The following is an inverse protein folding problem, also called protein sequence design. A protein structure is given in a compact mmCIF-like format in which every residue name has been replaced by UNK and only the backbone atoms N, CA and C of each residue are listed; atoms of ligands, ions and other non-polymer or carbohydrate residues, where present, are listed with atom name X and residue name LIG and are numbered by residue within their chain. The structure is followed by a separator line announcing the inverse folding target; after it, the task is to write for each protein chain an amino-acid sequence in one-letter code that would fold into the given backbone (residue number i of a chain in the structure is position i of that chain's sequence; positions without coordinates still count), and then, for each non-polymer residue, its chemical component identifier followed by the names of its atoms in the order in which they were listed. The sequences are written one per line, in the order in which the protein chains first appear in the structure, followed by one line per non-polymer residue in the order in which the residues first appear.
data_IF_084166508916
#
_entry.id   IF_084166508916
#
_cell.length_a   1.000
_cell.length_b   1.000
_cell.length_c   1.000
_cell.angle_alpha   90.00
_cell.angle_beta   90.00
_cell.angle_gamma   90.00
#
_symmetry.space_group_name_H-M   'P 1'
#
loop_
_entity.id
_entity.type
_entity.pdbx_description
1 polymer ?
#
# COMPACT_ATOMS: atom_id res chain seq x y z
N UNK A 1 -22.59 -54.39 -4.66
CA UNK A 1 -21.37 -54.48 -4.10
C UNK A 1 -20.11 -53.03 -5.36
N UNK A 2 -19.67 -52.80 -4.60
CA UNK A 2 -18.83 -51.01 -5.20
C UNK A 2 -19.37 -50.22 -6.31
N UNK A 3 -20.18 -49.09 -5.55
CA UNK A 3 -20.65 -47.74 -6.01
C UNK A 3 -19.17 -47.13 -6.21
N UNK A 4 -19.61 -46.42 -7.70
CA UNK A 4 -18.50 -45.80 -7.92
C UNK A 4 -19.76 -43.82 -7.88
N UNK A 5 -18.81 -43.16 -7.27
CA UNK A 5 -19.16 -41.56 -7.20
C UNK A 5 -18.22 -41.28 -8.35
N UNK A 6 -18.94 -40.61 -9.02
CA UNK A 6 -18.40 -39.89 -10.05
C UNK A 6 -18.20 -38.30 -9.66
N UNK A 7 -17.06 -37.50 -9.69
CA UNK A 7 -16.91 -36.51 -8.88
C UNK A 7 -17.44 -35.39 -10.27
N UNK A 8 -18.45 -34.69 -9.91
CA UNK A 8 -18.46 -33.37 -10.82
C UNK A 8 -17.32 -32.39 -10.59
N UNK A 9 -16.31 -31.84 -11.78
CA UNK A 9 -15.48 -30.97 -11.50
C UNK A 9 -16.09 -29.78 -12.11
N UNK A 10 -16.80 -28.63 -10.68
CA UNK A 10 -16.76 -27.57 -11.09
C UNK A 10 -15.76 -26.63 -11.88
N UNK A 11 -15.78 -26.34 -12.67
CA UNK A 11 -14.64 -25.34 -13.71
C UNK A 11 -15.51 -24.09 -13.19
N UNK A 12 -14.92 -23.08 -12.46
CA UNK A 12 -14.93 -22.05 -12.06
C UNK A 12 -14.43 -21.11 -13.21
N UNK A 13 -15.32 -20.54 -14.10
CA UNK A 13 -14.44 -19.62 -15.44
C UNK A 13 -13.98 -18.67 -14.40
N UNK A 14 -13.08 -18.04 -14.36
CA UNK A 14 -12.12 -16.70 -14.38
C UNK A 14 -12.50 -16.32 -15.48
N UNK A 15 -13.21 -15.44 -15.13
CA UNK A 15 -13.55 -14.21 -15.91
C UNK A 15 -12.46 -13.23 -16.57
N UNK A 16 -11.62 -13.46 -17.50
CA UNK A 16 -10.75 -12.45 -17.56
C UNK A 16 -11.22 -11.26 -18.03
N UNK A 17 -11.13 -10.61 -17.02
CA UNK A 17 -11.06 -9.39 -17.21
C UNK A 17 -10.55 -8.38 -18.68
N UNK A 18 -11.13 -7.72 -20.16
CA UNK A 18 -10.34 -7.69 -20.59
C UNK A 18 -9.44 -5.93 -20.49
N UNK A 19 -8.45 -5.86 -20.60
CA UNK A 19 -8.05 -4.41 -20.50
C UNK A 19 -7.00 -3.84 -19.99
N UNK A 20 -5.95 -5.05 -19.52
CA UNK A 20 -4.73 -5.00 -18.97
C UNK A 20 -3.63 -5.27 -20.05
N UNK A 21 -3.54 -4.83 -21.13
CA UNK A 21 -2.62 -5.15 -21.95
C UNK A 21 -1.40 -4.49 -21.26
N UNK A 22 -0.25 -5.07 -20.68
CA UNK A 22 1.02 -4.96 -20.49
C UNK A 22 1.60 -4.91 -21.54
N UNK A 23 2.04 -3.23 -22.09
CA UNK A 23 2.69 -3.01 -23.28
C UNK A 23 4.00 -2.92 -22.41
N UNK A 24 4.87 -3.85 -23.14
CA UNK A 24 6.38 -4.26 -22.97
C UNK A 24 6.81 -2.69 -22.47
N UNK A 25 7.48 -2.33 -21.55
CA UNK A 25 8.06 -1.44 -21.03
C UNK A 25 8.55 -0.86 -22.59
N UNK A 26 8.91 0.15 -23.37
CA UNK A 26 9.77 0.34 -24.47
C UNK A 26 10.86 0.32 -24.00
N UNK A 27 11.76 -0.50 -24.93
CA UNK A 27 12.94 -0.39 -24.34
C UNK A 27 13.24 1.09 -24.81
N UNK A 28 14.33 1.70 -24.19
CA UNK A 28 15.23 2.91 -24.47
C UNK A 28 15.33 2.87 -25.42
N UNK A 29 15.12 3.76 -26.47
CA UNK A 29 15.79 3.61 -27.94
C UNK A 29 17.15 4.24 -27.90
N UNK A 30 18.54 3.68 -28.11
CA UNK A 30 19.98 4.33 -28.01
C UNK A 30 19.48 5.61 -28.94
N UNK A 31 19.85 6.81 -28.04
CA UNK A 31 19.28 8.12 -28.51
C UNK A 31 20.60 8.55 -29.77
N UNK A 32 22.05 8.03 -30.00
CA UNK A 32 22.73 7.68 -30.60
C UNK A 32 21.91 6.95 -32.06
N UNK A 33 22.60 7.32 -33.07
CA UNK A 33 22.46 7.09 -34.60
C UNK A 33 23.71 6.67 -34.47
N UNK A 34 23.74 5.26 -35.32
CA UNK A 34 25.29 4.41 -35.58
C UNK A 34 26.32 4.32 -34.53
N UNK A 35 25.83 4.28 -33.63
CA UNK A 35 26.83 3.76 -32.42
C UNK A 35 27.32 2.30 -32.55
N UNK A 36 27.26 1.35 -32.71
CA UNK A 36 27.57 0.32 -33.07
C UNK A 36 28.26 0.05 -34.51
N UNK A 37 28.19 0.81 -35.32
CA UNK A 37 29.53 1.25 -36.34
C UNK A 37 28.92 0.46 -37.45
N UNK A 38 28.15 -0.60 -37.29
CA UNK A 38 27.59 -1.97 -38.18
C UNK A 38 26.52 -1.63 -39.43
N UNK A 39 25.50 0.01 -39.42
CA UNK A 39 24.72 0.07 -39.83
C UNK A 39 24.64 1.26 -41.22
N UNK A 40 24.85 0.73 -42.45
CA UNK A 40 25.60 1.49 -43.48
C UNK A 40 26.51 2.27 -44.00
N UNK A 41 27.34 2.76 -44.76
CA UNK A 41 27.12 1.79 -46.50
C UNK A 41 28.58 1.46 -46.82
N UNK A 42 28.67 0.26 -46.63
CA UNK A 42 29.87 -0.51 -47.29
C UNK A 42 31.04 0.02 -47.27
N UNK A 43 31.32 -0.33 -46.06
CA UNK A 43 32.87 0.39 -45.67
C UNK A 43 33.89 -0.18 -46.33
N UNK A 44 33.48 -0.93 -47.55
CA UNK A 44 34.91 -1.33 -47.62
C UNK A 44 35.70 -0.24 -48.92
N UNK A 45 36.79 -0.94 -50.09
CA UNK A 45 37.36 0.41 -50.36
C UNK A 45 36.83 1.38 -51.38
N UNK A 46 35.59 1.54 -51.42
CA UNK A 46 34.84 2.30 -52.39
C UNK A 46 34.28 3.40 -51.62
N UNK A 47 34.38 3.31 -50.28
CA UNK A 47 33.36 4.45 -49.98
C UNK A 47 34.27 5.05 -48.66
N UNK A 48 34.50 6.55 -48.73
CA UNK A 48 36.00 6.68 -48.13
C UNK A 48 37.39 7.07 -48.90
N UNK A 49 38.64 7.72 -48.53
CA UNK A 49 39.84 7.36 -49.33
C UNK A 49 40.08 6.38 -48.57
N UNK A 50 41.13 5.39 -49.95
CA UNK A 50 41.62 3.92 -49.15
C UNK A 50 42.59 4.61 -47.82
N UNK A 51 42.97 4.30 -46.90
CA UNK A 51 44.09 4.27 -45.90
C UNK A 51 45.34 4.45 -46.32
N UNK A 52 46.66 5.43 -46.57
CA UNK A 52 47.90 5.42 -46.00
C UNK A 52 48.24 5.58 -48.17
N UNK A 53 49.78 5.52 -48.06
CA UNK A 53 50.15 5.84 -49.25
C UNK A 53 50.26 4.52 -50.10
N UNK A 54 49.51 3.84 -50.14
CA UNK A 54 49.59 2.41 -50.75
C UNK A 54 48.10 1.92 -50.99
N UNK A 55 47.20 2.39 -50.79
CA UNK A 55 45.65 2.22 -51.15
C UNK A 55 45.56 0.62 -50.33
N UNK A 56 45.49 0.67 -48.67
CA UNK A 56 44.91 -0.21 -48.19
C UNK A 56 43.22 -0.27 -48.67
N UNK A 57 42.54 -1.64 -48.90
CA UNK A 57 41.82 -2.09 -49.90
C UNK A 57 40.67 -2.49 -48.20
N UNK A 58 41.64 -2.42 -46.48
CA UNK A 58 41.19 -3.26 -46.10
C UNK A 58 40.79 -2.06 -44.94
N UNK A 59 40.71 -0.64 -45.07
CA UNK A 59 39.79 0.35 -44.67
C UNK A 59 39.61 1.40 -45.40
N UNK A 60 38.90 2.68 -44.47
CA UNK A 60 38.12 3.74 -45.18
C UNK A 60 38.74 4.64 -44.11
N UNK A 61 38.88 5.96 -44.74
CA UNK A 61 39.10 7.23 -43.60
C UNK A 61 38.60 8.12 -44.25
N UNK A 62 37.73 8.32 -43.50
CA UNK A 62 36.43 9.42 -43.44
C UNK A 62 36.95 10.96 -42.49
N UNK A 63 35.65 11.66 -43.25
CA UNK A 63 35.82 13.36 -43.09
C UNK A 63 34.58 13.83 -42.82
N UNK A 64 34.63 14.93 -41.95
CA UNK A 64 33.42 15.67 -42.02
C UNK A 64 32.03 14.37 -41.80
N UNK A 65 30.79 14.74 -42.31
CA UNK A 65 29.93 13.94 -42.13
C UNK A 65 29.68 12.51 -42.60
N UNK A 66 30.97 12.18 -43.12
CA UNK A 66 30.98 10.76 -43.78
C UNK A 66 30.56 9.37 -42.82
N UNK A 67 30.98 9.48 -41.91
CA UNK A 67 30.73 8.46 -40.66
C UNK A 67 29.06 8.97 -40.46
N UNK A 68 27.74 7.99 -40.70
CA UNK A 68 26.96 8.39 -40.16
C UNK A 68 26.59 8.79 -39.16
N UNK A 69 25.87 9.83 -38.79
CA UNK A 69 25.32 10.20 -37.07
C UNK A 69 26.06 11.07 -36.68
N UNK A 70 27.66 11.00 -36.75
CA UNK A 70 28.88 11.55 -36.06
C UNK A 70 29.64 12.85 -37.06
N UNK A 71 30.11 13.75 -36.56
CA UNK A 71 30.63 14.52 -36.75
C UNK A 71 32.38 14.71 -37.00
N UNK A 72 33.31 14.86 -37.99
CA UNK A 72 34.58 14.24 -37.75
C UNK A 72 35.10 16.18 -37.66
N UNK A 73 36.10 16.18 -36.72
CA UNK A 73 36.52 17.36 -36.68
C UNK A 73 37.53 18.09 -37.67
N UNK A 74 37.46 18.87 -37.71
CA UNK A 74 37.70 19.58 -39.37
C UNK A 74 39.72 19.07 -39.07
N UNK A 75 40.30 18.78 -40.13
CA UNK A 75 41.57 18.48 -40.02
C UNK A 75 41.82 17.15 -39.13
N UNK A 76 41.04 16.39 -39.25
CA UNK A 76 40.82 14.43 -38.82
C UNK A 76 40.52 14.14 -39.75
N UNK A 77 40.65 12.72 -39.45
CA UNK A 77 39.92 11.34 -39.99
C UNK A 77 39.66 10.53 -38.88
N UNK A 78 38.60 9.98 -39.60
CA UNK A 78 38.08 8.76 -38.92
C UNK A 78 38.98 7.66 -39.49
N UNK A 79 39.23 6.35 -39.54
CA UNK A 79 39.53 5.07 -40.25
C UNK A 79 38.17 4.06 -40.02
N UNK A 80 37.25 3.66 -40.65
CA UNK A 80 36.61 2.16 -40.15
C UNK A 80 37.22 1.07 -40.72
N UNK A 81 38.23 -0.10 -40.13
CA UNK A 81 38.55 -1.20 -40.08
C UNK A 81 37.32 -2.00 -40.83
N UNK A 82 38.10 -3.14 -41.57
CA UNK A 82 37.09 -4.01 -42.18
C UNK A 82 37.51 -5.62 -41.50
N UNK A 83 36.65 -6.38 -41.25
CA UNK A 83 37.38 -7.88 -40.98
C UNK A 83 38.43 -8.44 -41.63
N UNK A 84 39.51 -9.07 -41.30
CA UNK A 84 40.06 -9.94 -42.42
C UNK A 84 41.26 -9.30 -42.66
N UNK A 85 41.64 -8.03 -42.18
CA UNK A 85 42.69 -7.05 -42.57
C UNK A 85 43.47 -6.80 -40.92
N UNK A 86 42.15 -5.95 -39.90
CA UNK A 86 42.17 -5.59 -38.73
C UNK A 86 41.63 -5.97 -37.63
N UNK A 87 41.58 -5.87 -36.96
CA UNK A 87 40.59 -6.11 -35.34
C UNK A 87 39.39 -5.13 -35.27
N UNK A 88 38.88 -5.79 -35.31
CA UNK A 88 36.77 -5.54 -34.81
C UNK A 88 36.54 -5.78 -33.50
N UNK A 89 35.99 -5.07 -33.01
CA UNK A 89 35.76 -5.62 -31.46
C UNK A 89 34.11 -6.76 -31.76
N UNK A 90 33.03 -5.59 -32.45
CA UNK A 90 31.78 -6.57 -32.79
C UNK A 90 31.90 -6.80 -34.26
N UNK A 91 30.60 -7.11 -34.52
CA UNK A 91 30.52 -7.28 -35.94
C UNK A 91 31.80 -7.44 -37.23
N UNK A 92 31.58 -6.72 -38.11
CA UNK A 92 32.25 -6.74 -39.38
C UNK A 92 33.24 -5.54 -39.39
N UNK A 93 32.91 -4.11 -39.09
CA UNK A 93 33.39 -3.04 -38.86
C UNK A 93 33.86 -2.75 -37.44
N UNK A 94 35.01 -1.85 -37.38
CA UNK A 94 34.80 -0.88 -36.07
C UNK A 94 35.54 0.13 -36.09
N UNK A 95 35.98 1.19 -35.59
CA UNK A 95 36.36 2.84 -35.60
C UNK A 95 37.36 2.30 -35.06
N UNK A 96 38.50 2.84 -36.12
CA UNK A 96 40.26 2.94 -35.70
C UNK A 96 40.26 4.32 -35.25
N UNK A 97 40.91 4.93 -34.02
CA UNK A 97 41.21 5.99 -33.50
C UNK A 97 42.36 7.20 -34.25
N UNK A 98 43.17 6.66 -35.11
CA UNK A 98 44.55 6.53 -35.67
C UNK A 98 44.59 7.50 -36.39
N UNK A 99 43.25 7.68 -37.65
CA UNK A 99 43.12 8.38 -38.58
C UNK A 99 43.97 8.72 -39.80
N UNK A 100 45.11 7.22 -39.95
CA UNK A 100 46.22 7.54 -40.51
C UNK A 100 47.56 8.72 -40.29
N UNK A 101 46.97 9.65 -39.45
CA UNK A 101 47.80 10.62 -39.08
C UNK A 101 47.51 11.73 -40.15
N UNK A 102 46.30 11.78 -40.62
CA UNK A 102 45.99 12.85 -41.92
C UNK A 102 46.40 14.08 -41.15
N UNK A 103 47.78 14.91 -42.03
CA UNK A 103 48.26 16.13 -41.17
C UNK A 103 48.74 15.64 -39.68
N UNK A 104 48.85 14.55 -39.43
CA UNK A 104 49.53 14.02 -38.42
C UNK A 104 48.99 13.99 -36.82
N UNK A 105 47.92 13.92 -37.43
CA UNK A 105 46.65 14.40 -36.19
C UNK A 105 45.87 13.11 -35.94
N UNK A 106 45.20 11.92 -34.69
CA UNK A 106 44.60 11.07 -34.94
C UNK A 106 43.54 11.64 -34.99
N UNK A 107 41.96 11.00 -34.72
CA UNK A 107 40.70 10.98 -35.14
C UNK A 107 40.09 11.49 -33.69
N UNK A 108 39.49 12.68 -34.36
CA UNK A 108 38.51 13.49 -33.22
C UNK A 108 37.19 13.27 -33.96
N UNK A 109 36.22 13.08 -33.55
CA UNK A 109 34.83 13.30 -33.78
C UNK A 109 34.05 12.63 -32.60
N UNK A 110 32.15 13.28 -32.68
CA UNK A 110 31.69 13.26 -32.03
C UNK A 110 30.07 13.22 -32.16
N UNK A 111 29.17 12.72 -31.71
CA UNK A 111 28.03 13.13 -32.01
C UNK A 111 27.23 14.16 -30.74
N UNK A 112 26.32 15.12 -31.40
CA UNK A 112 25.35 15.31 -30.15
C UNK A 112 23.99 14.94 -30.10
N UNK A 113 23.51 14.90 -28.85
CA UNK A 113 21.97 14.40 -28.80
C UNK A 113 21.47 15.41 -27.61
N UNK A 114 20.11 15.26 -27.57
CA UNK A 114 19.49 15.73 -26.73
C UNK A 114 19.53 15.87 -25.38
N UNK A 115 19.07 16.29 -24.18
CA UNK A 115 19.53 15.90 -23.25
C UNK A 115 18.06 16.59 -22.49
N UNK A 116 17.64 15.96 -20.96
CA UNK A 116 16.81 16.64 -20.53
C UNK A 116 16.91 16.58 -18.63
N UNK A 117 16.70 17.83 -18.30
CA UNK A 117 17.70 18.15 -17.07
C UNK A 117 16.91 17.12 -15.86
N UNK A 118 17.69 16.59 -15.35
CA UNK A 118 17.41 15.56 -14.10
C UNK A 118 17.18 14.12 -14.81
N UNK A 119 17.20 14.15 -16.15
CA UNK A 119 16.84 12.82 -16.22
C UNK A 119 18.27 12.23 -16.80
N UNK A 120 18.33 10.99 -16.19
CA UNK A 120 19.69 10.38 -16.12
C UNK A 120 20.11 9.30 -17.29
N UNK A 121 20.84 9.27 -18.12
CA UNK A 121 21.31 8.56 -18.72
C UNK A 121 21.99 7.47 -18.61
N UNK A 122 22.56 6.38 -19.09
CA UNK A 122 23.65 5.55 -19.38
C UNK A 122 24.09 5.25 -20.32
N UNK A 123 25.69 5.58 -20.54
CA UNK A 123 26.57 5.47 -21.61
C UNK A 123 27.13 3.82 -21.37
N UNK A 124 27.18 3.21 -22.89
CA UNK A 124 28.16 2.42 -22.49
C UNK A 124 28.61 2.17 -23.70
N UNK A 125 29.90 2.08 -24.27
CA UNK A 125 30.59 1.58 -25.50
C UNK A 125 31.56 0.02 -25.15
N UNK A 126 32.50 -0.56 -26.06
CA UNK A 126 33.60 -1.10 -25.99
C UNK A 126 34.83 -0.49 -26.61
N UNK A 127 35.53 -0.62 -26.25
CA UNK A 127 36.96 -0.47 -26.68
C UNK A 127 37.94 -1.42 -26.61
N UNK A 128 39.11 -1.62 -27.59
CA UNK A 128 40.56 -2.34 -27.62
C UNK A 128 41.34 -1.83 -28.00
N UNK A 129 42.95 -1.95 -26.88
CA UNK A 129 43.91 -1.42 -28.03
C UNK A 129 44.71 -2.09 -28.66
N UNK A 130 45.52 -1.97 -29.61
CA UNK A 130 46.09 -3.03 -30.66
C UNK A 130 46.89 -3.55 -30.11
N UNK A 131 48.06 -2.40 -29.17
CA UNK A 131 49.24 -3.07 -29.08
C UNK A 131 49.25 -2.15 -27.96
N UNK A 132 50.57 -2.69 -26.52
CA UNK A 132 50.77 -2.15 -25.34
C UNK A 132 51.82 -0.52 -25.87
N UNK A 133 50.93 0.26 -25.82
CA UNK A 133 51.80 1.87 -25.81
C UNK A 133 51.35 2.73 -24.92
N UNK A 134 52.27 3.50 -24.17
CA UNK A 134 52.10 3.78 -22.97
C UNK A 134 51.77 5.28 -22.63
N UNK A 135 51.73 5.96 -24.44
CA UNK A 135 51.94 7.59 -25.09
C UNK A 135 50.47 8.07 -25.03
N UNK A 136 49.76 7.50 -26.20
CA UNK A 136 48.52 7.67 -26.30
C UNK A 136 47.35 7.05 -25.37
N UNK A 137 46.45 8.22 -25.03
CA UNK A 137 45.25 7.36 -24.39
C UNK A 137 43.80 7.49 -24.89
N UNK A 138 43.25 7.19 -24.66
CA UNK A 138 41.61 7.42 -25.41
C UNK A 138 41.05 7.58 -24.16
N UNK A 139 40.65 9.20 -24.99
CA UNK A 139 39.67 10.01 -23.88
C UNK A 139 38.40 9.80 -24.53
N UNK A 140 37.27 9.43 -23.78
CA UNK A 140 36.04 9.64 -24.17
C UNK A 140 35.14 10.61 -23.08
N UNK A 141 34.05 11.51 -23.63
CA UNK A 141 33.92 12.46 -22.78
C UNK A 141 32.21 12.66 -23.30
N UNK A 142 31.78 13.48 -21.96
CA UNK A 142 30.28 13.51 -22.31
C UNK A 142 30.23 14.90 -21.70
N UNK A 143 30.17 16.15 -22.56
CA UNK A 143 30.26 17.60 -22.26
C UNK A 143 28.53 18.35 -22.78
N UNK A 144 28.41 18.87 -21.42
CA UNK A 144 26.92 20.25 -22.09
C UNK A 144 27.74 21.27 -23.39
N UNK A 145 27.33 21.35 -24.25
CA UNK A 145 27.68 22.21 -25.16
C UNK A 145 27.62 23.32 -25.15
N UNK A 146 26.40 23.96 -24.27
CA UNK A 146 26.01 25.35 -24.17
C UNK A 146 27.50 25.99 -23.10
N UNK A 147 27.16 24.93 -21.75
CA UNK A 147 27.75 25.42 -20.74
C UNK A 147 29.47 24.56 -20.75
N UNK A 148 29.85 23.64 -21.10
CA UNK A 148 31.09 22.53 -21.16
C UNK A 148 31.48 22.29 -20.32
N UNK A 149 30.35 21.86 -19.29
CA UNK A 149 30.58 21.13 -18.16
C UNK A 149 30.69 19.83 -18.48
N UNK A 150 31.41 19.40 -18.24
CA UNK A 150 32.02 17.51 -18.05
C UNK A 150 31.01 17.02 -17.10
N UNK A 151 30.63 15.81 -17.61
CA UNK A 151 29.21 15.08 -17.26
C UNK A 151 30.06 13.82 -17.02
N UNK A 152 31.11 13.66 -18.05
CA UNK A 152 31.99 12.22 -17.72
C UNK A 152 32.94 12.13 -18.65
N UNK A 153 34.03 11.80 -18.47
CA UNK A 153 35.39 11.80 -18.28
C UNK A 153 36.08 10.26 -18.10
N UNK A 154 36.00 9.29 -19.68
CA UNK A 154 37.48 8.50 -19.69
C UNK A 154 38.32 8.38 -19.80
N UNK A 155 39.53 8.18 -19.41
CA UNK A 155 40.84 8.09 -19.63
C UNK A 155 41.32 6.91 -19.58
N UNK A 156 41.66 6.34 -21.08
CA UNK A 156 42.13 5.36 -21.04
C UNK A 156 43.18 4.65 -21.57
N UNK A 157 43.99 4.09 -20.45
CA UNK A 157 45.60 3.94 -21.57
C UNK A 157 45.31 2.40 -22.53
N UNK A 158 46.83 2.26 -22.93
CA UNK A 158 46.42 1.15 -24.41
C UNK A 158 46.05 -0.10 -23.32
N UNK A 159 45.30 -1.02 -23.85
CA UNK A 159 45.47 -1.97 -23.33
C UNK A 159 44.70 -3.65 -24.66
N UNK A 160 45.62 -4.55 -24.54
CA UNK A 160 45.08 -5.76 -25.66
C UNK A 160 43.88 -6.21 -25.22
N UNK A 161 43.22 -6.83 -25.60
CA UNK A 161 41.97 -7.25 -25.58
C UNK A 161 40.49 -6.41 -25.35
N UNK A 162 39.16 -6.61 -25.21
CA UNK A 162 38.01 -6.12 -25.70
C UNK A 162 37.41 -5.57 -24.07
N UNK A 163 37.26 -4.11 -24.06
CA UNK A 163 37.48 -3.36 -22.41
C UNK A 163 35.48 -3.23 -22.59
N UNK A 164 34.96 -3.11 -21.80
CA UNK A 164 33.27 -2.54 -21.75
C UNK A 164 33.28 -1.55 -20.69
N UNK A 165 32.96 -0.82 -20.92
CA UNK A 165 32.28 0.84 -20.16
C UNK A 165 31.08 0.81 -20.20
N UNK A 166 30.56 0.99 -18.14
CA UNK A 166 29.78 1.41 -18.55
C UNK A 166 29.48 2.30 -17.11
N UNK A 167 28.79 3.60 -17.95
CA UNK A 167 28.82 4.93 -17.13
C UNK A 167 27.32 5.95 -16.73
N UNK A 168 26.81 5.99 -16.23
CA UNK A 168 25.80 6.86 -16.03
C UNK A 168 26.13 8.84 -15.75
N UNK A 169 25.13 9.67 -16.14
CA UNK A 169 25.39 10.76 -16.17
C UNK A 169 23.66 11.95 -16.12
N UNK A 170 23.97 12.77 -15.82
CA UNK A 170 22.64 13.25 -15.67
C UNK A 170 22.17 14.33 -16.67
N UNK A 171 21.29 14.70 -17.56
CA UNK A 171 20.61 15.63 -18.34
C UNK A 171 21.38 17.04 -17.93
N UNK A 172 21.60 17.81 -18.68
CA UNK A 172 21.19 19.66 -18.09
C UNK A 172 20.19 20.45 -19.02
N UNK A 173 19.45 19.59 -19.79
CA UNK A 173 18.56 20.34 -20.63
C UNK A 173 19.55 20.72 -22.10
N UNK A 174 20.26 21.13 -22.06
CA UNK A 174 21.00 21.71 -23.13
C UNK A 174 21.60 20.17 -24.05
N UNK A 175 22.02 20.33 -25.48
CA UNK A 175 22.62 19.42 -26.11
C UNK A 175 23.72 18.89 -25.85
N UNK A 176 23.77 17.76 -25.31
CA UNK A 176 25.33 17.10 -25.23
C UNK A 176 26.23 16.45 -25.92
N UNK A 177 27.45 16.74 -25.83
CA UNK A 177 28.38 15.84 -27.15
C UNK A 177 28.80 14.49 -26.09
N UNK A 178 28.21 13.67 -27.24
CA UNK A 178 29.52 12.19 -26.64
C UNK A 178 30.93 12.67 -27.17
N UNK A 179 31.89 12.57 -26.82
CA UNK A 179 33.25 12.65 -28.14
C UNK A 179 34.30 12.16 -27.33
N UNK A 180 35.01 11.00 -28.84
CA UNK A 180 35.77 10.45 -28.78
C UNK A 180 37.25 10.98 -29.14
N UNK A 181 38.75 10.90 -28.58
CA UNK A 181 39.85 11.54 -29.24
C UNK A 181 40.90 10.87 -28.79
N UNK A 182 41.65 10.77 -29.41
CA UNK A 182 43.14 10.49 -28.95
C UNK A 182 43.72 11.69 -27.81
N UNK A 183 44.91 11.26 -27.07
CA UNK A 183 45.55 12.06 -26.22
C UNK A 183 46.74 11.78 -25.96
N UNK A 184 47.93 12.31 -26.35
CA UNK A 184 47.83 13.63 -27.06
C UNK A 184 47.47 13.06 -28.48
N UNK A 185 46.69 14.02 -29.24
CA UNK A 185 46.14 14.06 -30.81
C UNK A 185 46.73 14.00 -31.76
N UNK A 186 48.04 13.59 -31.55
CA UNK A 186 49.61 13.98 -32.45
C UNK A 186 50.04 12.47 -32.52
N UNK A 187 49.91 11.71 -33.43
CA UNK A 187 51.01 10.41 -34.25
C UNK A 187 50.62 10.23 -35.25
N UNK A 188 52.11 9.75 -35.92
CA UNK A 188 51.76 9.18 -36.88
C UNK A 188 51.52 7.67 -37.27
N UNK A 189 50.71 7.26 -37.21
CA UNK A 189 50.34 5.67 -37.12
C UNK A 189 50.32 4.88 -36.15
N UNK A 190 50.19 5.58 -35.05
CA UNK A 190 49.99 5.05 -33.32
C UNK A 190 48.82 4.04 -33.20
N UNK A 191 48.25 3.76 -34.20
CA UNK A 191 46.90 2.58 -34.37
C UNK A 191 46.67 2.06 -33.14
N UNK A 192 45.91 3.26 -32.24
CA UNK A 192 46.25 2.63 -30.69
C UNK A 192 44.77 2.00 -30.53
N UNK A 193 43.74 2.90 -30.27
CA UNK A 193 42.53 2.06 -30.06
C UNK A 193 41.83 1.79 -31.10
N UNK A 194 40.71 0.85 -30.68
CA UNK A 194 39.69 0.27 -31.88
C UNK A 194 38.27 0.76 -30.84
N UNK A 195 37.11 1.47 -31.29
CA UNK A 195 35.93 1.52 -30.51
C UNK A 195 34.80 0.92 -31.13
N UNK A 196 34.16 0.71 -30.52
CA UNK A 196 32.50 0.01 -31.21
C UNK A 196 31.43 0.20 -29.53
N UNK A 197 30.01 0.11 -30.10
CA UNK A 197 28.95 -0.25 -29.18
C UNK A 197 28.41 0.82 -28.68
N UNK A 198 28.65 1.70 -29.37
CA UNK A 198 28.51 3.13 -28.58
C UNK A 198 26.97 3.02 -28.01
N UNK A 199 26.44 3.45 -27.05
CA UNK A 199 25.08 3.46 -26.82
C UNK A 199 24.79 4.29 -25.64
N UNK A 200 23.97 5.33 -26.02
CA UNK A 200 23.12 6.11 -24.76
C UNK A 200 21.75 6.11 -25.11
N UNK A 201 21.56 5.82 -23.60
CA UNK A 201 20.16 5.38 -23.36
C UNK A 201 19.56 6.24 -22.09
N UNK A 202 18.18 7.04 -22.16
CA UNK A 202 17.36 7.07 -21.23
C UNK A 202 17.56 6.40 -20.58
N UNK A 203 17.99 6.21 -19.06
CA UNK A 203 17.56 5.45 -17.94
C UNK A 203 16.05 5.63 -17.11
N UNK A 204 15.20 5.06 -18.22
CA UNK A 204 13.94 5.04 -17.95
C UNK A 204 13.74 4.70 -16.03
N UNK A 205 12.81 6.45 -15.96
CA UNK A 205 12.50 6.42 -14.70
C UNK A 205 11.87 5.20 -13.82
N UNK A 206 12.63 4.32 -12.86
CA UNK A 206 12.34 3.15 -12.72
C UNK A 206 10.27 3.21 -12.39
N UNK A 207 9.86 2.65 -12.94
CA UNK A 207 8.57 2.35 -13.11
C UNK A 207 8.05 2.90 -11.40
N UNK A 208 7.16 3.60 -11.90
CA UNK A 208 7.06 4.54 -10.14
C UNK A 208 5.32 3.52 -9.50
N UNK A 209 5.52 3.18 -8.61
CA UNK A 209 4.28 2.84 -7.87
C UNK A 209 3.06 3.70 -7.98
N UNK A 210 1.69 3.05 -8.23
CA UNK A 210 0.43 3.81 -8.05
C UNK A 210 -0.07 3.78 -6.15
N UNK A 211 0.22 5.14 -5.53
CA UNK A 211 -0.94 4.89 -4.30
C UNK A 211 -2.13 5.48 -5.18
N UNK A 212 -3.20 4.57 -4.11
CA UNK A 212 -4.63 5.13 -4.61
C UNK A 212 -5.24 5.44 -3.16
N UNK A 213 -5.63 6.62 -2.88
CA UNK A 213 -6.35 7.26 -1.86
C UNK A 213 -7.95 6.73 -1.71
N UNK A 214 -8.02 6.16 -1.10
CA UNK A 214 -9.52 6.51 -0.80
C UNK A 214 -9.97 6.43 0.53
N UNK A 215 -11.51 7.45 0.37
CA UNK A 215 -11.77 8.15 1.64
C UNK A 215 -13.44 7.77 1.83
N UNK A 216 -13.77 7.19 3.34
CA UNK A 216 -14.81 7.22 4.08
C UNK A 216 -15.32 8.43 4.63
N UNK A 217 -16.59 8.09 5.04
CA UNK A 217 -17.80 9.52 5.50
C UNK A 217 -17.00 9.55 6.65
N UNK A 218 -17.49 11.42 7.29
CA UNK A 218 -17.11 11.51 8.77
C UNK A 218 -15.52 12.00 8.43
N UNK A 219 -15.03 12.52 7.12
CA UNK A 219 -13.76 12.92 7.33
C UNK A 219 -12.98 13.22 5.76
N UNK A 220 -11.91 13.48 5.76
CA UNK A 220 -11.22 14.07 4.29
C UNK A 220 -9.71 13.52 4.47
N UNK A 221 -9.24 12.75 3.47
CA UNK A 221 -7.58 12.40 2.99
C UNK A 221 -6.73 13.71 2.21
N UNK A 222 -5.80 13.82 2.60
CA UNK A 222 -5.17 14.74 1.78
C UNK A 222 -3.69 14.23 1.51
N UNK A 223 -2.68 14.25 0.59
CA UNK A 223 -3.40 14.31 -0.97
C UNK A 223 -4.19 13.22 -0.77
N UNK A 224 -5.24 13.78 -1.71
CA UNK A 224 -6.41 12.39 -2.71
C UNK A 224 -6.05 12.34 -4.28
N UNK A 225 -6.71 10.90 -4.27
CA UNK A 225 -6.37 10.25 -5.61
C UNK A 225 -5.60 9.53 -6.02
N UNK A 226 -4.87 9.64 -7.33
CA UNK A 226 -3.88 8.57 -7.60
C UNK A 226 -2.40 9.01 -7.46
N UNK A 227 -1.25 8.70 -6.72
CA UNK A 227 -0.48 9.33 -6.58
C UNK A 227 0.81 8.89 -6.73
N UNK A 228 1.56 9.01 -7.56
CA UNK A 228 2.97 8.49 -8.26
C UNK A 228 4.08 8.47 -7.15
N UNK A 229 4.38 7.22 -6.79
CA UNK A 229 6.02 7.36 -5.86
C UNK A 229 7.00 6.54 -6.48
N UNK A 230 8.29 7.04 -6.45
CA UNK A 230 9.11 5.95 -6.10
C UNK A 230 9.97 4.59 -5.50
N UNK A 231 10.34 3.97 -6.10
CA UNK A 231 10.47 2.79 -5.45
C UNK A 231 11.20 3.24 -4.06
N UNK A 232 10.53 2.37 -2.82
CA UNK A 232 11.64 2.50 -1.67
C UNK A 232 11.22 4.15 -1.19
N UNK A 233 10.58 4.69 -1.84
CA UNK A 233 9.77 6.18 -0.68
C UNK A 233 8.99 5.92 -0.06
N UNK A 234 8.42 7.14 0.97
CA UNK A 234 7.19 6.85 1.63
C UNK A 234 6.40 8.22 1.71
N UNK A 235 5.24 7.91 1.93
CA UNK A 235 4.63 9.10 1.21
C UNK A 235 3.93 9.42 3.02
N UNK A 236 3.49 10.71 2.85
CA UNK A 236 2.94 11.31 4.20
C UNK A 236 1.22 11.46 3.67
N UNK A 237 0.26 11.03 4.60
CA UNK A 237 -1.37 11.91 4.44
C UNK A 237 -1.38 12.43 5.85
N UNK A 238 -2.24 13.69 5.24
CA UNK A 238 -2.97 14.13 6.75
C UNK A 238 -4.47 13.36 6.67
N UNK A 239 -4.85 12.89 7.56
CA UNK A 239 -6.25 12.44 7.74
C UNK A 239 -7.14 13.39 8.56
N UNK A 240 -8.17 14.18 8.31
CA UNK A 240 -9.13 15.20 8.90
C UNK A 240 -9.90 14.74 9.03
N UNK A 241 -10.28 14.33 10.45
CA UNK A 241 -11.26 13.59 10.98
C UNK A 241 -12.84 14.95 10.94
N UNK A 242 -13.62 14.60 10.42
CA UNK A 242 -15.22 15.56 11.20
C UNK A 242 -15.03 15.71 12.80
N UNK A 243 -15.29 16.36 13.03
CA UNK A 243 -15.59 17.00 14.43
C UNK A 243 -16.23 15.90 15.33
N UNK A 244 -15.27 14.54 15.98
CA UNK A 244 -16.36 13.68 16.89
C UNK A 244 -15.95 12.12 16.47
N UNK A 245 -15.03 12.23 15.45
CA UNK A 245 -14.17 11.15 14.72
C UNK A 245 -12.82 10.97 15.14
N UNK A 246 -12.36 10.05 15.05
CA UNK A 246 -11.02 9.49 15.32
C UNK A 246 -10.60 9.11 13.95
N UNK A 247 -9.23 9.45 13.38
CA UNK A 247 -8.69 8.74 11.99
C UNK A 247 -8.49 7.45 12.25
N UNK A 248 -8.91 6.77 11.14
CA UNK A 248 -8.59 5.51 11.19
C UNK A 248 -7.88 5.00 10.00
N UNK A 249 -7.03 4.71 9.49
CA UNK A 249 -6.06 4.19 8.66
C UNK A 249 -6.70 2.80 8.37
N UNK A 250 -6.78 2.39 7.18
CA UNK A 250 -7.07 0.97 6.37
C UNK A 250 -6.10 0.92 5.22
N UNK A 251 -5.37 0.02 4.86
CA UNK A 251 -4.80 0.05 3.36
C UNK A 251 -3.76 -0.84 3.14
N UNK A 252 -3.27 -1.05 2.15
CA UNK A 252 -2.08 -2.15 1.80
C UNK A 252 -0.69 -1.47 1.77
N UNK A 253 -0.54 -0.34 1.86
CA UNK A 253 0.64 0.32 1.35
C UNK A 253 1.66 0.35 3.28
N UNK A 254 0.55 -0.13 4.16
CA UNK A 254 1.50 -0.50 5.12
C UNK A 254 1.54 0.81 6.26
N UNK A 255 2.29 0.74 7.48
CA UNK A 255 2.70 2.32 8.04
C UNK A 255 2.31 2.25 8.85
N UNK A 256 2.66 3.83 9.40
CA UNK A 256 1.89 3.91 11.06
C UNK A 256 1.27 5.74 10.65
N UNK A 257 0.23 5.42 11.80
CA UNK A 257 -0.68 6.78 12.30
C UNK A 257 -0.18 7.10 13.59
N UNK A 258 0.37 8.64 13.29
CA UNK A 258 0.62 9.67 14.54
C UNK A 258 -0.54 10.81 14.68
N UNK A 259 -1.26 11.00 15.30
CA UNK A 259 -2.48 11.55 15.64
C UNK A 259 -3.44 11.60 14.05
N UNK A 260 -3.00 13.02 13.41
CA UNK A 260 -3.89 12.83 11.86
C UNK A 260 -3.11 12.77 11.18
N UNK A 261 -1.69 12.36 11.10
CA UNK A 261 -0.52 12.22 9.92
C UNK A 261 -0.09 10.68 9.27
N UNK A 262 -0.98 10.16 8.69
CA UNK A 262 -0.49 8.70 8.33
C UNK A 262 1.01 8.74 7.21
N UNK A 263 1.87 8.10 7.83
CA UNK A 263 3.07 7.80 6.77
C UNK A 263 3.37 6.37 6.50
N UNK A 264 3.42 6.27 4.96
CA UNK A 264 3.38 5.00 4.54
C UNK A 264 4.54 3.64 4.78
N UNK A 265 4.79 2.62 4.49
CA UNK A 265 5.67 2.27 4.57
C UNK A 265 6.50 2.73 3.36
N UNK A 266 7.76 1.88 3.26
CA UNK A 266 8.46 2.25 2.15
C UNK A 266 8.24 1.29 0.78
N UNK A 267 7.68 2.31 -0.56
CA UNK A 267 6.77 1.90 -1.38
C UNK A 267 7.25 0.88 -2.22
N UNK A 268 6.85 -0.42 -2.65
CA UNK A 268 7.49 -1.41 -3.23
C UNK A 268 6.53 -2.21 -4.19
N UNK A 269 5.48 -1.80 -4.41
CA UNK A 269 4.25 -2.34 -5.29
C UNK A 269 3.08 -1.12 -4.89
N UNK A 270 2.61 -1.37 -6.01
CA UNK A 270 1.42 -0.42 -6.36
C UNK A 270 -0.17 -0.70 -5.47
N UNK A 271 -0.40 0.77 -3.94
CA UNK A 271 -0.98 -0.31 -3.18
C UNK A 271 -2.17 0.90 -2.28
N UNK A 272 -2.95 1.11 -1.52
CA UNK A 272 -3.97 1.37 -1.26
C UNK A 272 -3.86 2.75 0.34
N UNK A 273 -3.96 3.69 0.65
CA UNK A 273 -4.25 4.05 1.21
C UNK A 273 -6.13 4.63 2.06
N UNK A 274 -6.26 4.34 2.61
CA UNK A 274 -8.08 4.22 2.99
C UNK A 274 -7.83 4.82 4.37
N UNK A 275 -8.49 6.30 4.18
CA UNK A 275 -8.83 6.84 5.54
C UNK A 275 -10.48 6.74 6.00
N UNK A 276 -10.45 6.05 7.20
CA UNK A 276 -11.46 5.86 7.75
C UNK A 276 -11.47 6.93 8.92
N UNK A 277 -12.74 6.72 9.37
CA UNK A 277 -13.32 7.80 10.68
C UNK A 277 -14.01 6.88 11.57
N UNK A 278 -13.68 6.64 12.85
CA UNK A 278 -14.80 6.10 13.79
C UNK A 278 -14.92 7.43 14.81
N UNK A 279 -16.54 6.89 15.20
CA UNK A 279 -16.52 8.17 16.25
C UNK A 279 -15.83 7.89 17.92
N UNK A 280 -15.83 9.15 18.24
CA UNK A 280 -14.94 9.57 19.19
C UNK A 280 -15.79 9.10 20.20
N UNK A 281 -15.68 8.06 21.41
CA UNK A 281 -16.07 7.57 22.50
C UNK A 281 -16.51 8.24 23.97
N UNK A 282 -17.04 8.92 24.58
CA UNK A 282 -16.99 9.68 25.84
C UNK A 282 -17.56 8.69 27.16
N UNK A 283 -16.62 8.47 27.78
CA UNK A 283 -16.98 7.85 28.74
C UNK A 283 -17.34 8.53 29.91
N UNK A 284 -18.54 8.46 30.87
CA UNK A 284 -19.00 8.60 31.97
C UNK A 284 -17.91 8.93 33.15
N UNK A 285 -18.56 8.93 34.51
CA UNK A 285 -18.25 9.13 35.70
C UNK A 285 -19.29 7.80 36.54
N UNK A 286 -18.61 7.04 36.97
CA UNK A 286 -19.02 5.32 37.57
C UNK A 286 -20.53 5.97 38.62
N UNK A 287 -21.22 5.78 38.88
CA UNK A 287 -22.74 5.40 39.62
C UNK A 287 -23.49 4.42 40.18
N UNK A 288 -22.57 3.99 41.31
CA UNK A 288 -23.25 2.79 42.22
C UNK A 288 -22.11 1.48 41.15
N UNK A 289 -21.07 1.76 40.59
CA UNK A 289 -20.12 0.66 39.81
C UNK A 289 -20.52 1.24 38.03
N UNK A 290 -21.87 1.57 37.83
CA UNK A 290 -22.14 1.43 36.81
C UNK A 290 -21.22 2.30 35.77
N UNK A 291 -20.97 2.49 34.60
CA UNK A 291 -20.62 2.93 33.91
C UNK A 291 -21.27 3.26 32.31
N UNK A 292 -21.85 4.61 31.44
CA UNK A 292 -21.71 4.57 30.54
C UNK A 292 -20.87 5.85 29.39
N UNK A 293 -20.88 4.82 28.55
CA UNK A 293 -20.22 4.89 26.93
C UNK A 293 -20.81 5.65 25.91
N UNK A 294 -20.97 7.00 25.35
CA UNK A 294 -21.68 7.12 24.31
C UNK A 294 -20.71 7.25 23.23
N UNK A 295 -21.08 6.88 21.99
CA UNK A 295 -20.42 7.55 20.71
C UNK A 295 -21.29 7.60 19.57
N UNK A 296 -20.99 8.40 18.61
CA UNK A 296 -21.50 8.94 17.40
C UNK A 296 -22.05 10.61 17.66
N UNK A 297 -22.97 11.25 17.31
CA UNK A 297 -24.05 12.54 17.59
C UNK A 297 -23.11 13.31 17.09
N UNK A 298 -21.82 13.13 16.50
CA UNK A 298 -21.13 14.36 16.13
C UNK A 298 -20.07 14.93 17.30
N UNK A 299 -18.93 15.71 16.86
CA UNK A 299 -18.34 16.21 18.09
C UNK A 299 -18.05 17.33 18.81
N UNK A 300 -19.41 17.56 18.62
CA UNK A 300 -19.50 18.52 20.06
C UNK A 300 -20.52 17.57 21.26
N UNK A 301 -20.68 16.54 20.61
CA UNK A 301 -21.71 15.57 21.57
C UNK A 301 -20.83 14.73 22.77
N UNK A 302 -21.27 15.39 23.75
CA UNK A 302 -20.78 15.19 25.23
C UNK A 302 -21.34 14.62 26.40
N UNK A 303 -20.81 13.66 26.98
CA UNK A 303 -21.84 13.11 27.97
C UNK A 303 -21.72 14.07 29.16
N UNK A 304 -23.09 14.25 29.54
CA UNK A 304 -23.09 15.55 30.49
C UNK A 304 -23.12 14.63 32.04
N UNK A 305 -21.78 14.78 32.18
CA UNK A 305 -22.00 13.56 34.19
C UNK A 305 -23.01 14.18 35.05
N UNK A 306 -23.51 15.27 35.05
CA UNK A 306 -24.77 15.89 36.12
C UNK A 306 -26.02 15.39 36.11
N UNK A 307 -26.24 15.03 34.59
CA UNK A 307 -27.26 14.16 34.28
C UNK A 307 -27.48 12.57 34.67
N UNK A 308 -25.84 11.95 34.52
CA UNK A 308 -25.73 10.50 35.50
C UNK A 308 -26.09 10.30 36.45
N UNK A 309 -27.05 10.29 37.04
CA UNK A 309 -27.67 9.93 38.50
C UNK A 309 -28.47 8.37 38.70
N UNK A 310 -28.39 8.08 39.93
CA UNK A 310 -29.19 6.98 40.26
C UNK A 310 -30.40 7.25 41.27
N UNK A 311 -31.37 6.27 41.06
CA UNK A 311 -32.45 6.78 41.44
C UNK A 311 -33.20 7.79 42.93
N UNK A 312 -32.02 7.95 43.62
CA UNK A 312 -32.60 8.76 44.90
C UNK A 312 -32.87 10.20 44.36
N UNK A 313 -32.98 10.56 42.86
CA UNK A 313 -33.59 11.98 42.80
C UNK A 313 -34.18 11.98 41.55
N UNK A 314 -34.30 11.04 40.94
CA UNK A 314 -35.72 11.14 39.76
C UNK A 314 -36.47 11.05 39.76
N UNK A 315 -37.37 11.91 39.72
CA UNK A 315 -39.23 12.07 39.70
C UNK A 315 -39.88 11.53 39.07
N UNK A 316 -39.43 10.39 38.43
CA UNK A 316 -39.64 9.45 37.07
C UNK A 316 -40.14 8.27 37.18
N UNK A 317 -40.24 7.49 38.08
CA UNK A 317 -40.23 6.10 38.25
C UNK A 317 -41.06 5.03 37.70
N UNK A 318 -40.89 4.30 36.34
CA UNK A 318 -42.13 3.61 36.27
C UNK A 318 -43.05 2.79 37.02
N UNK A 319 -44.25 3.32 36.17
CA UNK A 319 -45.80 2.40 37.00
C UNK A 319 -45.08 1.18 37.24
N UNK A 320 -45.79 -0.05 37.92
CA UNK A 320 -45.79 -1.04 38.27
C UNK A 320 -46.32 -2.12 36.99
N UNK A 321 -47.68 -1.05 36.54
CA UNK A 321 -48.01 -2.01 35.80
C UNK A 321 -47.40 -1.63 34.30
N UNK A 322 -46.89 -1.06 34.15
CA UNK A 322 -46.23 -0.97 32.50
C UNK A 322 -45.73 -1.60 32.42
N UNK A 323 -44.40 -2.47 33.21
CA UNK A 323 -43.92 -3.56 33.76
C UNK A 323 -44.15 -5.36 33.73
N UNK A 324 -45.38 -5.49 33.50
CA UNK A 324 -45.99 -6.76 33.40
C UNK A 324 -46.88 -7.14 34.66
N UNK A 325 -47.40 -6.83 35.79
CA UNK A 325 -48.19 -6.81 36.39
C UNK A 325 -47.20 -8.14 37.42
N UNK A 326 -46.46 -8.15 37.68
CA UNK A 326 -46.03 -9.50 38.17
C UNK A 326 -45.75 -9.27 40.16
N UNK A 327 -46.64 -9.23 41.07
CA UNK A 327 -46.78 -8.87 42.69
C UNK A 327 -45.05 -9.04 43.01
N UNK A 328 -44.21 -9.24 42.56
CA UNK A 328 -42.66 -9.47 43.30
C UNK A 328 -41.68 -8.16 42.66
N UNK A 329 -42.19 -7.03 42.23
CA UNK A 329 -41.65 -5.77 41.95
C UNK A 329 -40.46 -5.42 42.67
N UNK A 330 -40.40 -5.57 43.98
CA UNK A 330 -39.51 -5.25 45.00
C UNK A 330 -38.35 -6.16 45.07
N UNK A 331 -38.07 -6.45 44.58
CA UNK A 331 -36.80 -7.09 43.62
C UNK A 331 -35.89 -7.19 42.51
N UNK A 332 -36.64 -6.48 41.60
CA UNK A 332 -36.21 -6.37 40.20
C UNK A 332 -36.30 -4.72 39.26
N UNK A 333 -36.37 -3.95 40.59
CA UNK A 333 -35.37 -2.75 39.61
C UNK A 333 -34.66 -2.56 39.94
N UNK A 334 -33.57 -3.26 39.20
CA UNK A 334 -32.43 -3.30 39.90
C UNK A 334 -31.66 -1.78 39.98
N UNK A 335 -31.74 -1.11 38.39
CA UNK A 335 -30.80 0.50 38.26
C UNK A 335 -31.68 1.27 37.28
N UNK A 336 -32.79 2.38 37.91
CA UNK A 336 -33.03 3.21 36.94
C UNK A 336 -31.79 4.28 36.94
N UNK A 337 -31.28 4.69 35.80
CA UNK A 337 -30.06 6.14 35.60
C UNK A 337 -31.03 6.96 34.46
N UNK A 338 -30.60 7.92 34.88
CA UNK A 338 -30.57 9.09 33.38
C UNK A 338 -29.51 9.31 33.07
N UNK A 339 -29.33 9.84 31.73
CA UNK A 339 -27.99 10.20 31.04
C UNK A 339 -28.68 11.12 30.47
N UNK A 340 -27.56 12.63 30.24
CA UNK A 340 -27.31 13.47 29.36
C UNK A 340 -26.52 13.04 27.88
N UNK A 341 -26.80 13.94 27.11
CA UNK A 341 -25.97 13.42 26.00
C UNK A 341 -25.89 15.52 25.47
N UNK A 342 -25.33 15.92 24.86
CA UNK A 342 -25.33 17.80 24.80
C UNK A 342 -24.02 18.13 23.90
N UNK A 343 -24.70 19.10 22.76
CA UNK A 343 -23.69 19.58 21.90
C UNK A 343 -23.70 18.59 20.62
N UNK A 344 -24.87 17.41 20.26
CA UNK A 344 -24.56 16.22 19.66
C UNK A 344 -25.35 17.62 18.05
N UNK A 345 -25.00 16.76 16.99
CA UNK A 345 -25.44 17.70 15.58
C UNK A 345 -27.18 17.19 15.96
N UNK A 346 -28.51 18.76 16.15
CA UNK A 346 -29.11 18.26 15.81
C UNK A 346 -29.98 16.91 15.02
N UNK A 347 -30.88 16.54 15.82
CA UNK A 347 -31.31 15.04 14.98
C UNK A 347 -30.28 13.73 15.20
N UNK A 348 -29.47 14.27 14.90
CA UNK A 348 -28.42 12.68 15.06
C UNK A 348 -28.52 11.51 16.31
N UNK A 349 -28.13 10.45 15.93
CA UNK A 349 -28.31 9.13 16.39
C UNK A 349 -27.00 8.86 17.24
N UNK A 350 -26.82 8.57 18.50
CA UNK A 350 -26.00 8.60 19.43
C UNK A 350 -25.76 7.00 19.61
N UNK A 351 -24.72 5.90 19.59
CA UNK A 351 -24.58 4.32 20.18
C UNK A 351 -24.64 4.65 21.64
N UNK A 352 -24.96 4.40 23.03
CA UNK A 352 -24.83 4.00 24.26
C UNK A 352 -24.93 2.61 24.78
N UNK A 353 -23.43 2.70 25.48
CA UNK A 353 -22.96 0.94 26.03
C UNK A 353 -22.99 1.79 27.19
N UNK A 354 -23.67 0.67 28.40
CA UNK A 354 -23.80 0.76 29.18
C UNK A 354 -23.25 -0.56 29.73
N UNK A 355 -22.31 -0.60 31.04
CA UNK A 355 -21.46 -1.60 31.64
C UNK A 355 -21.73 -1.49 33.04
N UNK A 356 -22.55 -2.97 33.56
CA UNK A 356 -22.91 -3.52 35.15
C UNK A 356 -21.86 -4.15 35.81
N UNK A 357 -20.93 -4.04 35.97
CA UNK A 357 -20.32 -5.10 36.35
C UNK A 357 -20.33 -6.43 37.92
N UNK A 358 -20.05 -7.23 36.99
CA UNK A 358 -21.13 -8.32 37.72
C UNK A 358 -22.29 -8.99 37.45
N UNK A 359 -22.94 -7.97 36.67
CA UNK A 359 -24.30 -8.47 36.02
C UNK A 359 -24.13 -9.89 35.03
N UNK A 360 -25.30 -10.40 34.74
CA UNK A 360 -25.52 -11.05 33.63
C UNK A 360 -26.32 -11.07 32.90
N UNK A 361 -26.46 -10.27 32.05
CA UNK A 361 -27.60 -9.84 31.21
C UNK A 361 -28.17 -11.07 29.79
N UNK A 362 -28.92 -11.28 29.61
CA UNK A 362 -29.77 -12.38 28.52
C UNK A 362 -30.54 -11.79 27.41
N UNK A 363 -31.04 -13.00 26.94
CA UNK A 363 -31.73 -12.44 25.34
C UNK A 363 -33.70 -12.33 26.32
N UNK A 364 -33.64 -12.83 27.42
CA UNK A 364 -35.00 -12.34 28.12
C UNK A 364 -34.79 -10.67 28.70
N UNK A 365 -34.09 -10.47 28.60
CA UNK A 365 -33.69 -8.78 29.73
C UNK A 365 -34.20 -7.78 28.40
N UNK A 366 -34.98 -7.11 29.04
CA UNK A 366 -35.57 -5.69 28.55
C UNK A 366 -34.98 -4.30 28.79
N UNK A 367 -34.98 -3.30 27.81
CA UNK A 367 -34.53 -2.31 28.26
C UNK A 367 -35.81 -1.04 27.73
N UNK A 368 -36.01 -0.08 28.86
CA UNK A 368 -37.38 0.92 28.21
C UNK A 368 -36.44 1.77 28.22
N UNK A 369 -37.36 3.19 27.88
CA UNK A 369 -36.88 4.41 27.48
C UNK A 369 -38.26 5.05 27.82
N UNK A 370 -38.21 6.14 28.77
CA UNK A 370 -39.08 6.79 29.17
C UNK A 370 -39.01 8.19 27.97
N UNK A 371 -40.37 8.78 27.46
CA UNK A 371 -40.40 9.67 26.63
C UNK A 371 -41.54 9.86 25.75
N UNK A 372 -42.07 10.86 25.05
CA UNK A 372 -43.16 10.84 24.61
C UNK A 372 -42.93 10.12 23.42
N UNK A 373 -44.03 9.08 22.39
CA UNK A 373 -44.30 8.44 21.50
C UNK A 373 -43.95 9.83 20.24
N UNK A 374 -43.58 9.21 18.86
CA UNK A 374 -43.19 9.92 17.91
C UNK A 374 -44.95 11.20 17.51
N UNK A 375 -44.22 12.28 17.72
CA UNK A 375 -45.06 13.35 17.01
C UNK A 375 -46.13 13.58 17.94
N UNK A 376 -45.85 13.39 19.12
CA UNK A 376 -46.75 14.19 20.61
C UNK A 376 -45.76 14.27 21.54
N UNK A 377 -46.23 15.70 22.55
CA UNK A 377 -45.48 16.45 23.24
C UNK A 377 -45.00 15.84 24.48
N UNK A 378 -43.83 16.58 25.19
CA UNK A 378 -43.48 15.95 26.14
C UNK A 378 -44.36 15.09 27.23
N UNK A 379 -45.86 15.96 27.48
CA UNK A 379 -46.72 15.69 28.45
C UNK A 379 -47.05 14.22 28.25
N UNK A 380 -46.84 13.54 27.11
CA UNK A 380 -47.95 12.51 27.07
C UNK A 380 -46.58 11.33 27.28
N UNK A 381 -45.63 11.68 27.97
CA UNK A 381 -43.98 10.59 28.10
C UNK A 381 -44.48 9.47 28.54
N UNK A 382 -44.18 8.41 28.31
CA UNK A 382 -44.55 6.77 28.98
C UNK A 382 -43.59 6.25 28.74
N UNK A 383 -43.37 5.33 29.93
CA UNK A 383 -42.64 4.23 29.78
C UNK A 383 -42.74 3.22 28.56
N UNK A 384 -41.80 2.98 27.48
CA UNK A 384 -42.35 1.97 26.56
C UNK A 384 -40.80 0.94 26.38
N UNK A 385 -41.03 -0.25 25.78
CA UNK A 385 -39.77 -1.06 25.43
C UNK A 385 -39.28 -0.73 24.49
N UNK A 386 -37.98 -0.85 24.29
CA UNK A 386 -36.59 -0.24 23.56
C UNK A 386 -35.99 -1.15 22.74
N UNK A 387 -35.55 -1.21 21.74
CA UNK A 387 -34.81 -1.98 21.17
C UNK A 387 -33.30 -1.56 21.91
N UNK A 388 -32.25 -3.00 21.95
CA UNK A 388 -31.75 -3.21 22.85
C UNK A 388 -30.68 -4.56 22.80
N UNK A 389 -29.20 -4.19 22.66
CA UNK A 389 -28.71 -5.94 22.49
C UNK A 389 -27.89 -5.90 23.79
N UNK A 390 -28.01 -7.08 24.45
CA UNK A 390 -27.60 -7.62 25.74
C UNK A 390 -26.47 -8.67 25.50
N UNK A 391 -25.53 -8.29 26.48
CA UNK A 391 -23.88 -9.23 26.32
C UNK A 391 -23.40 -9.27 27.33
N UNK A 392 -23.09 -10.38 28.11
CA UNK A 392 -21.85 -10.01 29.52
C UNK A 392 -23.07 -8.94 30.31
N UNK A 393 -21.69 -8.30 30.86
CA UNK A 393 -22.65 -7.56 31.32
C UNK A 393 -22.82 -5.94 30.99
N UNK A 394 -22.99 -5.88 29.65
CA UNK A 394 -23.01 -4.59 28.78
C UNK A 394 -24.62 -4.70 28.11
N UNK A 395 -25.07 -3.74 27.97
CA UNK A 395 -26.32 -3.51 27.46
C UNK A 395 -25.91 -2.05 26.40
N UNK A 396 -26.23 -2.27 25.09
CA UNK A 396 -25.79 -1.33 23.88
C UNK A 396 -27.55 -1.38 22.83
N UNK A 397 -27.24 0.20 22.74
CA UNK A 397 -28.58 0.77 22.17
C UNK A 397 -28.25 2.09 21.35
N UNK A 398 -29.40 2.10 20.85
CA UNK A 398 -29.07 3.75 19.84
C UNK A 398 -29.89 4.66 19.54
N UNK A 399 -29.85 5.96 20.39
CA UNK A 399 -31.20 6.75 20.95
C UNK A 399 -30.75 8.00 19.64
N UNK A 400 -31.47 9.18 19.09
CA UNK A 400 -31.77 9.74 18.24
C UNK A 400 -32.11 11.15 19.00
N UNK A 401 -31.78 12.30 18.96
CA UNK A 401 -31.79 13.60 19.51
C UNK A 401 -33.29 13.79 18.86
N UNK A 402 -34.16 14.00 19.55
CA UNK A 402 -35.78 14.66 19.09
C UNK A 402 -36.41 13.16 18.71
N UNK A 403 -35.95 12.15 19.10
CA UNK A 403 -36.86 10.72 18.36
C UNK A 403 -37.42 9.50 19.94
N UNK A 404 -37.82 8.53 19.56
CA UNK A 404 -38.41 7.84 20.41
C UNK A 404 -37.45 8.04 21.83
N UNK A 405 -37.60 7.80 22.89
CA UNK A 405 -36.95 7.61 23.71
C UNK A 405 -35.62 9.17 24.17
N UNK A 406 -36.22 9.52 23.48
CA UNK A 406 -35.87 11.39 24.02
C UNK A 406 -36.64 11.59 25.40
N UNK A 407 -36.42 12.40 26.11
CA UNK A 407 -37.13 12.49 27.38
C UNK A 407 -38.31 13.94 26.85
N UNK A 408 -37.70 14.96 26.21
CA UNK A 408 -37.94 16.01 25.52
C UNK A 408 -38.90 16.13 24.01
N UNK A 409 -38.44 15.03 23.53
CA UNK A 409 -38.54 14.85 22.25
C UNK A 409 -38.45 16.09 21.29
N UNK A 410 -37.22 17.10 21.56
CA UNK A 410 -37.10 17.69 20.66
C UNK A 410 -35.89 17.83 19.77
N UNK A 411 -36.21 17.81 18.76
CA UNK A 411 -34.49 18.36 17.79
C UNK A 411 -33.89 19.47 18.07
N UNK A 412 -32.73 19.40 19.36
CA UNK A 412 -32.02 20.41 19.76
C UNK A 412 -30.39 20.07 20.01
N UNK A 413 -30.11 19.03 19.58
CA UNK A 413 -28.83 18.61 20.30
C UNK A 413 -28.41 18.04 21.33
N UNK A 414 -29.32 17.63 22.12
CA UNK A 414 -29.13 17.60 23.34
C UNK A 414 -30.11 16.25 23.57
N UNK A 415 -29.87 15.10 24.29
CA UNK A 415 -30.68 13.84 24.62
C UNK A 415 -30.63 13.84 26.18
N UNK A 416 -31.71 13.47 26.48
CA UNK A 416 -31.85 13.24 27.86
C UNK A 416 -32.55 11.73 27.72
N UNK A 417 -32.04 10.80 28.68
CA UNK A 417 -32.31 9.58 28.68
C UNK A 417 -32.50 9.15 29.62
N UNK A 418 -33.96 9.13 30.72
CA UNK A 418 -34.11 8.23 31.74
C UNK A 418 -34.43 6.63 31.13
N UNK A 419 -33.86 6.16 31.45
CA UNK A 419 -33.55 4.32 30.87
C UNK A 419 -33.76 3.42 32.13
N UNK A 420 -34.55 2.43 32.87
CA UNK A 420 -34.46 1.56 32.88
C UNK A 420 -34.06 0.00 32.12
N UNK A 421 -34.18 -1.11 33.10
CA UNK A 421 -33.92 -1.90 32.30
C UNK A 421 -34.14 -3.43 33.78
N UNK A 422 -35.35 -4.04 32.75
CA UNK A 422 -35.81 -5.32 33.56
C UNK A 422 -35.06 -6.12 33.47
N UNK A 423 -34.21 -6.86 34.65
CA UNK A 423 -33.82 -8.15 34.29
C UNK A 423 -34.65 -9.39 34.76
N UNK A 424 -35.23 -10.07 33.52
CA UNK A 424 -36.02 -11.04 33.81
C UNK A 424 -35.86 -12.46 35.09
N UNK A 425 -36.91 -12.60 35.49
CA UNK A 425 -36.66 -13.49 36.88
C UNK A 425 -35.90 -14.76 36.18
N UNK A 426 -34.79 -15.31 36.76
CA UNK A 426 -34.24 -16.44 36.47
C UNK A 426 -35.12 -17.94 36.40
N UNK A 427 -35.46 -18.22 35.24
CA UNK A 427 -36.45 -19.59 34.95
C UNK A 427 -35.67 -20.80 36.10
N UNK A 428 -36.20 -21.00 37.55
CA UNK A 428 -36.34 -21.99 37.82
C UNK A 428 -35.88 -23.06 37.30
N UNK A 429 -34.32 -22.90 37.76
CA UNK A 429 -33.71 -24.52 36.84
C UNK A 429 -34.25 -25.71 37.52
N UNK A 430 -34.81 -26.12 36.50
CA UNK A 430 -35.21 -27.40 36.10
C UNK A 430 -34.75 -28.49 36.81
N UNK A 431 -35.02 -28.46 38.53
CA UNK A 431 -34.18 -29.69 39.53
C UNK A 431 -34.03 -30.84 38.53
N UNK A 432 -33.46 -31.36 37.58
CA UNK A 432 -33.12 -32.67 37.14
C UNK A 432 -32.96 -33.60 38.65
N UNK A 433 -34.25 -34.29 38.67
CA UNK A 433 -34.21 -35.28 40.41
C UNK A 433 -32.91 -35.93 40.15
N UNK A 434 -32.17 -36.17 40.97
CA UNK A 434 -30.93 -36.33 41.10
C UNK A 434 -30.75 -37.54 40.62
N UNK A 435 -30.51 -37.72 39.70
CA UNK A 435 -30.42 -39.55 39.17
C UNK A 435 -29.13 -39.93 39.84
N UNK A 436 -29.04 -41.08 40.05
CA UNK A 436 -28.38 -42.11 41.11
C UNK A 436 -27.42 -41.78 40.08
N UNK A 437 -26.58 -41.62 40.26
CA UNK A 437 -25.01 -42.34 39.85
C UNK A 437 -25.14 -43.87 39.10
N UNK A 438 -24.42 -43.22 38.27
CA UNK A 438 -24.78 -44.96 37.26
C UNK A 438 -23.08 -45.88 37.97
N UNK A 439 -22.41 -45.59 39.08
CA UNK A 439 -21.74 -46.49 40.01
C UNK A 439 -22.59 -46.64 40.75
N UNK A 440 -23.65 -45.98 41.41
CA UNK A 440 -24.51 -46.48 42.56
C UNK A 440 -25.67 -47.35 42.00
N UNK A 441 -25.65 -47.77 40.79
CA UNK A 441 -26.82 -48.20 40.11
C UNK A 441 -26.06 -49.86 39.53
N UNK A 442 -24.66 -49.24 39.18
CA UNK A 442 -23.73 -50.79 39.85
C UNK A 442 -23.40 -51.86 40.72
N UNK A 443 -23.48 -50.71 41.84
CA UNK A 443 -22.93 -51.67 43.23
C UNK A 443 -24.79 -52.12 43.48
N UNK A 444 -25.89 -51.08 42.97
CA UNK A 444 -27.08 -52.18 43.21
C UNK A 444 -26.89 -53.19 42.17
N UNK A 445 -26.53 -53.33 41.54
CA UNK A 445 -26.99 -54.19 39.97
C UNK A 445 -25.71 -55.55 40.86
N UNK A 446 -24.84 -55.22 40.51
CA UNK A 446 -23.59 -56.11 41.40
C UNK A 446 -23.78 -56.72 43.03
N UNK A 447 -25.00 -55.91 44.50
CA UNK A 447 -26.05 -56.40 44.92
C UNK A 447 -26.59 -57.38 44.44
N UNK A 448 -27.87 -56.87 43.91
CA UNK A 448 -28.67 -57.78 43.15
C UNK A 448 -28.26 -59.49 42.29
N UNK A 449 -27.33 -59.04 42.09
CA UNK A 449 -26.36 -60.33 41.32
C UNK A 449 -25.72 -61.63 42.33
N UNK A 450 -25.06 -60.44 43.59
CA UNK A 450 -24.96 -61.33 44.59
C UNK A 450 -25.39 -62.14 45.49
N UNK A 451 -26.90 -61.65 45.63
CA UNK A 451 -27.69 -61.78 46.33
C UNK A 451 -28.65 -63.42 45.52
N UNK A 452 -28.83 -63.32 44.08
CA UNK A 452 -29.07 -64.09 43.42
C UNK A 452 -28.39 -64.84 43.55
N UNK A 453 -26.72 -65.20 43.14
CA UNK A 453 -25.70 -66.09 43.60
C UNK A 453 -25.71 -66.85 44.66
N UNK A 454 -26.08 -65.82 45.71
CA UNK A 454 -26.14 -66.72 47.07
C UNK A 454 -27.26 -68.00 46.97
N UNK A 455 -28.41 -67.19 46.44
CA UNK A 455 -29.83 -68.11 46.32
C UNK A 455 -28.97 -68.95 45.83
N UNK A 456 -28.63 -69.43 44.59
CA UNK A 456 -28.30 -70.63 43.47
C UNK A 456 -27.59 -71.47 44.53
N UNK A 457 -26.56 -70.96 45.30
CA UNK A 457 -25.60 -71.46 46.12
C UNK A 457 -26.41 -72.58 47.11
N UNK A 458 -27.57 -71.68 47.62
CA UNK A 458 -28.68 -72.65 48.29
C UNK A 458 -29.35 -73.16 47.66
N UNK A 459 -29.66 -73.32 47.01
CA UNK A 459 -30.51 -74.33 46.35
C UNK A 459 -30.20 -75.54 45.91
N UNK A 460 -29.37 -76.28 46.23
CA UNK A 460 -28.90 -77.84 45.86
C UNK A 460 -28.76 -78.49 47.15
N UNK A 461 -30.10 -79.34 47.81
CA UNK A 461 -30.31 -80.43 48.29
C UNK A 461 -29.87 -81.72 47.61
N UNK A 462 -29.32 -82.84 48.23
CA UNK A 462 -28.84 -83.84 47.66
C UNK A 462 -30.10 -84.76 47.06
#
# INVERSE_FOLDING_TARGET
MKTRISLARFVVALAALPGLSLTPAAASANVLVNGDFENEPNWGASNGTACGSGHDTKCSALSGSQLPGWTIAPGHLVTIHSQGGYPTISGLYSVNTDGEGYNGVNADFYQDFASTVGQNYSLSFDWAGWYANPTPHLDVTVVDTATQAVLYHGNFATSVGTHHVSATFAGTGNPLRLHIQENPASGTNDNAFIVDNFDVEKIGATAGYTVLTTVGANGQISPSGPIQATPGSTLSFTLSPDAGFNPLEIGTCGGTLAGTTYTTAPIVADCTVGANFSATSVDSTQVGGISARISGGGGQCTFVSTDFAGLATIAKAPPTSTLGGSANLSAFIQQDFSFGAKGCTPGATITVTLTFPGSHFDSTDHLYKFGPPPGLPESESQWSSYPAVFSGDTVTYTITDGGAGDEDGVVNGAIKDPVTILVAAPTAATQTAPMLDGRALLLLGLLSAVLGLIALARGRPA
#
